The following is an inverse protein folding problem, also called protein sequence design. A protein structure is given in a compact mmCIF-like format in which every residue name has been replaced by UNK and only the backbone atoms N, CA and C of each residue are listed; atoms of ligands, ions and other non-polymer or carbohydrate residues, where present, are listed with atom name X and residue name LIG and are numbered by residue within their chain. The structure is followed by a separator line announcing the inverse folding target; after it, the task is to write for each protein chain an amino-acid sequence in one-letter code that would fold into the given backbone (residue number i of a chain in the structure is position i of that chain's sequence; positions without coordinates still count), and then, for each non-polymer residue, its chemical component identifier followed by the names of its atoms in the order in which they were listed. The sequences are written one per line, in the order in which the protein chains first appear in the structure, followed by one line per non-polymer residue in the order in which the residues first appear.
data_IF_920773808198
#
_entry.id   IF_920773808198
#
_cell.length_a   1.000
_cell.length_b   1.000
_cell.length_c   1.000
_cell.angle_alpha   90.00
_cell.angle_beta   90.00
_cell.angle_gamma   90.00
#
_symmetry.space_group_name_H-M   'P 1'
#
loop_
_entity.id
_entity.type
_entity.pdbx_description
1 polymer ?
#
# COMPACT_ATOMS: atom_id res chain seq x y z
N UNK A 1 -12.79 -19.28 -19.62
CA UNK A 1 -11.64 -19.68 -19.84
C UNK A 1 -11.21 -17.89 -18.93
N UNK A 2 -11.07 -16.64 -19.81
CA UNK A 2 -10.98 -15.59 -19.42
C UNK A 2 -12.20 -14.65 -18.69
N UNK A 3 -12.91 -14.67 -18.45
CA UNK A 3 -14.56 -14.51 -17.93
C UNK A 3 -14.24 -15.28 -16.09
N UNK A 4 -13.56 -16.03 -16.61
CA UNK A 4 -13.53 -17.25 -15.32
C UNK A 4 -12.05 -16.13 -14.62
N UNK A 5 -10.64 -16.57 -15.11
CA UNK A 5 -9.53 -15.82 -14.62
C UNK A 5 -9.79 -13.99 -14.18
N UNK A 6 -10.75 -13.46 -14.45
CA UNK A 6 -11.05 -12.39 -14.60
C UNK A 6 -11.92 -12.39 -13.08
N UNK A 7 -12.71 -13.00 -12.85
CA UNK A 7 -13.55 -13.89 -11.58
C UNK A 7 -12.72 -13.80 -10.61
N UNK A 8 -11.63 -15.09 -10.49
CA UNK A 8 -11.13 -14.98 -9.67
C UNK A 8 -10.01 -13.76 -9.23
N UNK A 9 -9.70 -13.31 -9.92
CA UNK A 9 -8.84 -12.11 -9.57
C UNK A 9 -10.32 -10.86 -8.79
N UNK A 10 -10.84 -10.65 -9.16
CA UNK A 10 -11.49 -9.64 -8.63
C UNK A 10 -12.37 -10.36 -7.17
N UNK A 11 -12.46 -11.69 -7.26
CA UNK A 11 -12.78 -11.88 -5.84
C UNK A 11 -11.24 -12.05 -5.08
N UNK A 12 -9.88 -12.20 -5.32
CA UNK A 12 -9.06 -11.89 -4.45
C UNK A 12 -8.71 -10.28 -4.29
N UNK A 13 -8.44 -9.58 -5.22
CA UNK A 13 -8.90 -8.48 -4.67
C UNK A 13 -10.07 -7.78 -3.83
N UNK A 14 -10.70 -8.59 -3.80
CA UNK A 14 -12.20 -7.77 -3.13
C UNK A 14 -11.81 -7.89 -1.37
N UNK A 15 -11.00 -9.43 -1.39
CA UNK A 15 -10.70 -10.45 -0.07
C UNK A 15 -9.30 -9.56 0.49
N UNK A 16 -8.39 -9.13 -0.18
CA UNK A 16 -7.26 -8.16 0.27
C UNK A 16 -7.97 -6.98 0.60
N UNK A 17 -8.79 -6.53 -0.25
CA UNK A 17 -9.48 -5.37 0.14
C UNK A 17 -9.94 -4.95 1.82
N UNK A 18 -10.51 -6.19 1.99
CA UNK A 18 -10.87 -5.83 3.63
C UNK A 18 -10.19 -6.04 4.38
N UNK A 19 -8.97 -6.83 4.32
CA UNK A 19 -8.16 -6.98 5.84
C UNK A 19 -6.65 -5.95 5.44
N UNK A 20 -7.20 -5.15 4.23
CA UNK A 20 -6.06 -4.02 3.73
C UNK A 20 -5.41 -3.10 5.10
N UNK A 21 -6.45 -2.83 5.82
CA UNK A 21 -6.61 -1.75 7.00
C UNK A 21 -5.21 -2.36 8.62
N UNK A 22 -5.78 -3.88 8.45
CA UNK A 22 -4.89 -4.64 8.93
C UNK A 22 -3.42 -5.07 8.80
N UNK A 23 -3.52 -5.14 7.51
CA UNK A 23 -2.11 -5.30 6.97
C UNK A 23 -1.25 -4.22 6.90
N UNK A 24 -1.67 -2.94 6.88
CA UNK A 24 -0.90 -1.82 6.82
C UNK A 24 -0.77 -0.81 7.83
N UNK A 25 -0.86 -1.67 8.94
CA UNK A 25 -0.89 -1.31 10.19
C UNK A 25 0.94 -1.78 10.95
N UNK A 26 1.65 -1.24 11.35
CA UNK A 26 3.08 -1.47 11.70
C UNK A 26 3.24 -2.56 12.73
N UNK A 27 2.11 -2.52 13.56
CA UNK A 27 1.60 -3.79 14.37
C UNK A 27 0.42 -3.98 14.45
N UNK A 28 0.02 -4.96 13.69
CA UNK A 28 -1.59 -5.37 13.82
C UNK A 28 -2.50 -5.57 14.98
N UNK A 29 -1.40 -6.17 15.66
CA UNK A 29 -2.07 -6.68 17.13
C UNK A 29 -2.35 -5.84 17.94
N UNK A 30 -1.51 -4.78 17.87
CA UNK A 30 -1.78 -3.67 18.67
C UNK A 30 -2.46 -2.29 18.28
N UNK A 31 -2.07 -2.33 17.15
CA UNK A 31 -3.02 -0.94 16.21
C UNK A 31 -3.60 -1.20 14.99
N UNK A 32 -4.91 -0.82 14.79
CA UNK A 32 -5.08 -0.45 13.33
C UNK A 32 -4.79 0.59 12.68
N UNK A 33 -4.52 1.02 11.55
CA UNK A 33 -4.58 1.88 11.23
C UNK A 33 -5.49 2.94 11.33
N UNK A 34 -5.25 4.16 11.66
CA UNK A 34 -6.35 5.63 11.92
C UNK A 34 -5.95 6.51 10.69
N UNK A 35 -7.28 7.26 10.34
CA UNK A 35 -8.65 6.45 10.82
C UNK A 35 -8.59 5.20 10.75
N UNK A 36 -9.80 4.29 11.26
CA UNK A 36 -9.87 2.99 10.91
C UNK A 36 -10.80 2.80 9.48
N UNK A 37 -10.25 2.14 8.38
CA UNK A 37 -10.93 2.13 7.21
C UNK A 37 -11.96 0.84 7.58
N UNK A 38 -12.67 1.17 6.60
CA UNK A 38 -13.81 0.01 6.36
C UNK A 38 -14.45 0.20 4.62
N UNK A 39 -14.22 -1.19 4.13
CA UNK A 39 -14.16 -1.11 3.22
C UNK A 39 -15.93 -2.01 2.25
N UNK A 40 -16.35 -1.90 3.41
CA UNK A 40 -18.17 -2.27 3.66
C UNK A 40 -18.93 -0.99 2.49
N UNK A 41 -18.82 0.54 2.82
CA UNK A 41 -19.45 1.22 2.76
C UNK A 41 -18.93 2.32 1.84
N UNK A 42 -19.76 3.09 0.59
CA UNK A 42 -19.01 3.83 -0.20
C UNK A 42 -17.40 4.99 0.63
N UNK A 43 -18.61 5.30 1.83
CA UNK A 43 -17.68 6.49 1.98
C UNK A 43 -16.56 6.03 2.54
N UNK A 44 -16.29 4.81 3.28
CA UNK A 44 -14.56 4.13 4.02
C UNK A 44 -14.12 4.06 2.66
N UNK A 45 -14.14 3.13 1.64
CA UNK A 45 -13.84 3.26 0.38
C UNK A 45 -13.21 4.73 -0.04
N UNK A 46 -13.75 5.69 -0.20
CA UNK A 46 -13.22 6.76 -0.24
C UNK A 46 -12.27 7.70 0.21
N UNK A 47 -11.95 6.70 1.40
CA UNK A 47 -11.45 7.02 2.58
C UNK A 47 -9.65 6.70 2.61
N UNK A 48 -9.90 5.17 1.00
CA UNK A 48 -8.70 5.19 1.24
C UNK A 48 -7.44 5.56 0.49
N UNK A 49 -6.36 5.10 -0.15
CA UNK A 49 -5.49 5.27 -1.22
C UNK A 49 -4.66 6.46 -0.66
N UNK A 50 -4.85 7.35 -0.89
CA UNK A 50 -3.66 8.56 -1.01
C UNK A 50 -5.07 9.76 0.12
N UNK A 51 -6.46 9.64 0.14
CA UNK A 51 -6.92 10.08 1.05
C UNK A 51 -7.31 9.49 2.77
N UNK A 52 -6.30 8.54 2.83
CA UNK A 52 -5.90 8.28 3.87
C UNK A 52 -4.42 8.70 4.38
N UNK A 53 -4.20 9.17 5.84
CA UNK A 53 -2.71 10.01 6.30
C UNK A 53 -2.00 8.52 5.87
N UNK A 54 -2.01 7.04 6.64
CA UNK A 54 -1.35 6.55 6.63
C UNK A 54 -0.98 5.73 5.50
N UNK A 55 -2.03 5.55 4.46
CA UNK A 55 -2.12 4.94 3.66
C UNK A 55 -1.48 5.48 1.92
N UNK A 56 -1.67 7.14 2.61
CA UNK A 56 -0.91 8.07 0.98
C UNK A 56 0.63 8.03 1.81
N UNK A 57 0.96 7.63 3.08
CA UNK A 57 2.29 7.77 3.30
C UNK A 57 2.57 6.32 2.53
N UNK A 58 2.33 5.22 2.69
CA UNK A 58 2.91 3.92 1.79
C UNK A 58 2.98 3.96 0.54
N UNK A 59 2.03 4.86 -0.48
CA UNK A 59 1.99 4.93 -1.20
C UNK A 59 2.73 5.91 -2.53
N UNK A 60 3.17 6.53 -1.55
CA UNK A 60 4.11 8.02 -1.57
C UNK A 60 5.33 7.23 -2.42
N UNK A 61 5.81 7.68 -3.34
CA UNK A 61 7.10 7.30 -3.87
C UNK A 61 8.13 7.77 -3.11
N UNK A 62 8.77 6.75 -2.68
CA UNK A 62 10.09 6.79 -1.21
C UNK A 62 10.92 8.03 -1.42
N UNK A 63 10.95 8.57 -2.33
CA UNK A 63 11.85 9.84 -2.87
C UNK A 63 11.58 10.77 -2.18
N UNK A 64 10.27 10.87 -2.17
CA UNK A 64 9.32 12.09 -2.08
C UNK A 64 8.53 12.25 -0.67
N UNK A 65 8.74 10.96 0.12
CA UNK A 65 8.36 10.52 1.33
C UNK A 65 8.00 11.89 2.27
N UNK A 66 9.41 12.21 2.44
CA UNK A 66 10.09 13.29 3.64
C UNK A 66 8.78 14.19 3.25
N UNK A 67 9.08 14.76 2.32
CA UNK A 67 8.42 15.69 1.73
C UNK A 67 7.06 15.97 1.72
N UNK A 68 6.68 14.56 1.41
CA UNK A 68 4.89 14.46 1.98
C UNK A 68 4.39 14.17 3.23
N UNK A 69 5.58 13.60 4.21
CA UNK A 69 5.25 13.62 5.58
C UNK A 69 5.34 15.29 6.16
N UNK A 70 6.08 15.76 5.33
CA UNK A 70 5.85 17.77 5.98
C UNK A 70 4.73 18.35 5.42
N UNK A 71 4.49 17.90 4.03
CA UNK A 71 2.80 18.71 3.55
C UNK A 71 2.74 17.72 2.53
N UNK A 72 1.43 17.07 2.87
CA UNK A 72 0.98 15.90 2.42
C UNK A 72 0.01 16.46 0.99
N UNK A 73 -0.53 18.03 1.07
CA UNK A 73 -1.19 18.65 0.13
C UNK A 73 -0.47 18.84 -1.48
N UNK A 74 1.02 19.11 -0.84
CA UNK A 74 1.89 19.22 -2.13
C UNK A 74 2.19 18.36 -3.13
N UNK A 75 1.57 16.99 -2.85
CA UNK A 75 1.78 15.73 -2.93
C UNK A 75 0.56 15.53 -3.56
N UNK A 76 -0.53 16.00 -3.86
CA UNK A 76 -2.00 15.09 -3.89
C UNK A 76 -1.87 15.36 -4.98
N UNK A 77 -2.07 13.68 -6.28
CA UNK A 77 -2.30 13.87 -7.16
C UNK A 77 -3.09 14.30 -8.14
N UNK A 78 -4.02 15.38 -7.52
CA UNK A 78 -5.30 16.38 -7.92
C UNK A 78 -4.47 17.52 -8.39
N UNK A 79 -3.27 17.85 -7.87
CA UNK A 79 -2.66 19.25 -8.69
C UNK A 79 -1.76 18.95 -9.52
N UNK A 80 -2.44 18.73 -10.71
CA UNK A 80 -1.56 19.25 -12.04
C UNK A 80 -0.36 19.23 -12.26
N UNK A 81 -0.46 20.78 -11.22
CA UNK A 81 0.21 22.17 -11.58
C UNK A 81 1.77 21.71 -11.09
N UNK A 82 2.21 20.91 -10.35
CA UNK A 82 3.34 20.15 -9.96
C UNK A 82 3.19 18.62 -10.37
N UNK A 83 3.75 18.48 -11.47
CA UNK A 83 3.89 16.48 -11.69
C UNK A 83 5.16 15.99 -11.15
N UNK A 84 4.68 15.32 -10.30
CA UNK A 84 5.50 14.77 -9.61
C UNK A 84 5.82 13.64 -10.89
N UNK A 85 7.19 13.94 -11.16
CA UNK A 85 7.34 12.68 -12.40
C UNK A 85 7.66 11.69 -11.77
N UNK A 86 6.36 10.61 -11.48
CA UNK A 86 6.62 8.94 -11.25
C UNK A 86 6.94 8.55 -12.17
N UNK A 87 8.08 8.04 -12.40
CA UNK A 87 8.70 7.48 -13.26
C UNK A 87 8.50 5.70 -12.97
N UNK A 88 8.68 4.81 -13.79
CA UNK A 88 8.89 3.48 -13.12
C UNK A 88 9.47 2.75 -12.67
N UNK A 89 10.93 4.14 -12.05
CA UNK A 89 12.00 3.66 -11.78
C UNK A 89 11.83 3.79 -10.05
N UNK A 90 10.35 5.06 -9.61
CA UNK A 90 10.38 5.07 -8.44
C UNK A 90 9.51 4.48 -7.61
N UNK A 91 9.51 4.05 -7.08
CA UNK A 91 9.09 2.82 -5.84
C UNK A 91 8.22 3.41 -5.05
N UNK A 92 6.82 2.85 -4.45
CA UNK A 92 6.44 3.09 -3.17
C UNK A 92 6.72 2.97 -1.97
N UNK A 93 6.87 4.02 -0.82
CA UNK A 93 7.70 3.41 0.06
C UNK A 93 7.15 2.03 0.95
N UNK A 94 5.94 1.95 0.76
CA UNK A 94 5.60 0.06 1.18
C UNK A 94 6.45 -0.88 0.84
N UNK A 95 7.10 -0.56 -0.06
CA UNK A 95 7.96 -1.72 -0.27
C UNK A 95 9.41 -1.70 -0.01
N UNK A 96 9.70 -0.87 0.94
CA UNK A 96 10.71 -1.06 1.67
C UNK A 96 10.47 -1.26 3.17
N UNK A 97 11.62 -1.96 4.13
CA UNK A 97 11.46 -2.12 5.46
C UNK A 97 11.39 -0.57 6.02
N UNK A 98 10.54 -1.19 7.59
CA UNK A 98 10.72 -0.21 8.15
C UNK A 98 9.74 -0.09 9.42
N UNK A 99 9.43 0.39 10.73
CA UNK A 99 7.99 1.09 11.19
C UNK A 99 6.92 2.01 10.33
N UNK A 100 7.88 2.84 10.44
CA UNK A 100 7.08 3.83 9.09
C UNK A 100 8.01 3.55 7.47
N UNK A 101 7.13 3.31 7.00
CA UNK A 101 7.57 2.64 5.48
C UNK A 101 8.19 3.44 4.80
N UNK A 102 9.20 2.99 4.08
CA UNK A 102 9.96 4.08 3.73
C UNK A 102 11.54 4.35 4.31
N UNK A 103 11.73 4.07 4.65
CA UNK A 103 12.58 4.83 6.45
C UNK A 103 14.18 4.22 5.63
N UNK A 104 14.38 3.17 5.55
CA UNK A 104 15.38 2.56 5.55
C UNK A 104 15.83 2.62 3.64
N UNK A 105 15.14 3.36 2.82
CA UNK A 105 15.68 3.90 1.53
C UNK A 105 17.13 4.22 1.42
N UNK A 106 17.66 3.78 0.50
CA UNK A 106 18.71 4.41 0.05
C UNK A 106 19.17 4.94 -1.40
N UNK A 107 18.95 6.09 -1.04
CA UNK A 107 18.98 7.02 -2.84
C UNK A 107 20.17 6.53 -3.63
N UNK A 108 21.34 6.18 -2.92
CA UNK A 108 22.50 5.28 -3.90
C UNK A 108 22.66 3.85 -4.40
N UNK A 109 21.41 2.99 -3.17
CA UNK A 109 20.79 1.60 -3.67
C UNK A 109 19.49 1.31 -3.49
N UNK A 110 18.62 1.69 -4.64
CA UNK A 110 17.22 1.85 -4.87
C UNK A 110 16.98 0.37 -4.49
N UNK A 111 17.39 -0.45 -4.61
CA UNK A 111 17.67 -2.24 -4.92
C UNK A 111 17.40 -2.47 -3.02
N UNK A 112 18.23 -2.22 -2.50
CA UNK A 112 18.33 -2.13 -1.06
C UNK A 112 16.87 -2.55 -0.09
N UNK A 113 16.28 -3.20 0.04
CA UNK A 113 15.46 -3.81 1.03
C UNK A 113 14.31 -3.37 0.38
N UNK A 114 14.41 -3.36 -0.78
CA UNK A 114 13.16 -3.33 -1.45
C UNK A 114 12.50 -4.84 -2.20
N UNK A 115 11.15 -4.57 -1.58
CA UNK A 115 10.12 -5.80 -1.29
C UNK A 115 10.59 -6.13 0.00
N UNK A 116 10.61 -5.90 0.70
CA UNK A 116 11.10 -5.99 2.20
C UNK A 116 10.17 -5.03 3.53
N UNK A 117 8.77 -4.44 2.77
CA UNK A 117 8.20 -3.85 3.66
C UNK A 117 7.48 -4.74 4.21
N UNK A 118 7.07 -4.67 5.58
CA UNK A 118 6.16 -5.31 6.02
C UNK A 118 4.56 -5.82 5.52
N UNK A 119 4.14 -4.43 4.74
CA UNK A 119 3.26 -5.23 3.98
C UNK A 119 2.96 -5.89 2.71
N UNK A 120 4.09 -6.27 2.07
CA UNK A 120 4.64 -7.21 0.84
C UNK A 120 4.65 -8.65 1.87
N UNK A 121 5.23 -8.52 2.74
CA UNK A 121 5.52 -10.13 3.38
C UNK A 121 3.94 -10.53 3.63
N UNK A 122 3.52 -9.49 4.33
CA UNK A 122 2.19 -9.84 4.87
C UNK A 122 0.74 -10.62 3.28
N UNK A 123 0.99 -9.50 2.41
CA UNK A 123 0.20 -9.23 1.29
C UNK A 123 0.36 -11.25 0.49
N UNK A 124 1.79 -11.44 0.53
CA UNK A 124 2.37 -12.18 -0.41
C UNK A 124 2.68 -13.83 0.53
N UNK A 125 1.88 -13.88 2.27
CA UNK A 125 1.73 -15.12 3.24
C UNK A 125 0.34 -15.10 2.63
N UNK A 126 -0.82 -14.08 2.60
CA UNK A 126 -2.23 -14.41 2.13
C UNK A 126 -2.41 -14.67 1.11
N UNK A 127 -1.77 -14.19 -0.17
CA UNK A 127 -1.92 -14.80 -1.47
C UNK A 127 -1.75 -16.10 -1.45
N UNK A 128 -0.42 -16.47 -0.60
CA UNK A 128 0.08 -17.58 -0.75
C UNK A 128 -0.37 -18.69 -0.19
N UNK A 129 -1.46 -18.72 1.25
CA UNK A 129 -2.33 -19.60 2.29
C UNK A 129 -3.50 -19.65 0.66
N UNK A 130 -4.19 -18.45 0.53
CA UNK A 130 -5.61 -18.72 -0.63
C UNK A 130 -5.37 -19.28 -1.77
N UNK A 131 -4.31 -19.46 -2.25
CA UNK A 131 -3.86 -20.34 -3.88
C UNK A 131 -3.82 -21.94 -2.90
N UNK A 132 -3.49 -22.11 -1.86
CA UNK A 132 -3.28 -23.30 -1.08
C UNK A 132 -4.28 -23.74 -0.79
N UNK A 133 -5.45 -23.21 -0.15
CA UNK A 133 -6.78 -23.52 0.07
C UNK A 133 -7.92 -23.35 -0.77
N UNK A 134 -7.80 -22.99 -1.83
CA UNK A 134 -8.09 -22.92 -3.01
C UNK A 134 -7.90 -24.27 -4.34
N UNK A 135 -6.80 -24.98 -3.38
CA UNK A 135 -6.23 -26.18 -4.58
C UNK A 135 -6.76 -27.67 -3.80
N UNK A 136 -7.37 -27.49 -2.50
CA UNK A 136 -8.25 -28.80 -2.01
C UNK A 136 -9.87 -28.35 -1.71
#
# INVERSE_FOLDING_TARGET
MQAEVAHIRAEDESRLRKVVGRYAAPNPDKQVIQPPVSTETKAGRARMGFNHPQLGRMLCPVKYLEDYIKDPHVYCFEDLSNPMMVTASIWPAYLYPGETPGVEYDPNDIGKGLFRGYLMDRVSITLYFDAILTLF
#
